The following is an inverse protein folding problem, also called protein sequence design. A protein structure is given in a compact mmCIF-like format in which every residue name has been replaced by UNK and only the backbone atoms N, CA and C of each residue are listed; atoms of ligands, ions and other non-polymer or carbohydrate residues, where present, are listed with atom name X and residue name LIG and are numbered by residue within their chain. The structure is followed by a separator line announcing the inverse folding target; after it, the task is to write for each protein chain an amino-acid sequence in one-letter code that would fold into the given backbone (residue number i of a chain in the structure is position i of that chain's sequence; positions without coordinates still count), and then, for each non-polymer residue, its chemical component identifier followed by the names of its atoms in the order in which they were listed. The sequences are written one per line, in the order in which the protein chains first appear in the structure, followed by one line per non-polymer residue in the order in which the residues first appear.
data_IF_404056005300
#
_entry.id   IF_404056005300
#
_cell.length_a   1.000
_cell.length_b   1.000
_cell.length_c   1.000
_cell.angle_alpha   90.00
_cell.angle_beta   90.00
_cell.angle_gamma   90.00
#
_symmetry.space_group_name_H-M   'P 1'
#
loop_
_entity.id
_entity.type
_entity.pdbx_description
1 polymer ?
#
# COMPACT_ATOMS: atom_id res chain seq x y z
N UNK A 1 -7.85 -19.35 14.87
CA UNK A 1 -8.34 -17.84 14.55
C UNK A 1 -8.30 -18.27 12.71
N UNK A 2 -9.18 -18.12 11.85
CA UNK A 2 -8.66 -18.02 10.53
C UNK A 2 -7.71 -16.96 10.06
N UNK A 3 -6.40 -16.84 9.41
CA UNK A 3 -5.95 -16.18 8.98
C UNK A 3 -6.71 -15.18 7.93
N UNK A 4 -6.84 -13.90 8.37
CA UNK A 4 -7.22 -12.33 7.72
C UNK A 4 -6.69 -12.86 6.41
N UNK A 5 -7.64 -13.15 5.37
CA UNK A 5 -7.99 -13.78 3.76
C UNK A 5 -7.18 -12.65 3.40
N UNK A 6 -5.72 -12.15 2.10
CA UNK A 6 -5.56 -11.11 1.74
C UNK A 6 -6.20 -10.71 0.56
N UNK A 7 -6.24 -9.22 0.76
CA UNK A 7 -7.05 -8.66 -0.40
C UNK A 7 -7.05 -9.26 -2.09
N UNK A 8 -8.33 -8.90 -2.43
CA UNK A 8 -8.38 -9.43 -3.85
C UNK A 8 -9.18 -9.57 -4.96
N UNK A 9 -9.06 -9.41 -6.00
CA UNK A 9 -9.99 -8.51 -7.35
C UNK A 9 -11.32 -8.72 -6.96
N UNK A 10 -12.17 -8.02 -6.56
CA UNK A 10 -13.45 -8.05 -6.41
C UNK A 10 -14.10 -7.67 -4.93
N UNK A 11 -13.12 -7.86 -4.14
CA UNK A 11 -13.37 -6.96 -2.73
C UNK A 11 -13.86 -5.37 -2.99
N UNK A 12 -14.46 -5.07 -1.72
CA UNK A 12 -14.92 -3.19 -1.51
C UNK A 12 -13.90 -3.09 -0.50
N UNK A 13 -13.37 -1.88 -0.82
CA UNK A 13 -12.17 -1.38 0.03
C UNK A 13 -13.11 -0.04 0.28
N UNK A 14 -13.54 0.05 1.73
CA UNK A 14 -13.26 1.60 1.85
C UNK A 14 -12.09 2.21 2.41
N UNK A 15 -12.16 3.90 1.64
CA UNK A 15 -10.82 4.54 2.09
C UNK A 15 -11.26 6.01 2.74
N UNK A 16 -10.78 6.24 3.84
CA UNK A 16 -10.94 7.47 4.02
C UNK A 16 -11.03 8.84 3.10
N UNK A 17 -11.74 10.03 3.37
CA UNK A 17 -11.29 10.38 2.27
C UNK A 17 -9.86 11.70 2.85
N UNK A 18 -9.58 12.21 1.61
CA UNK A 18 -7.91 13.05 1.61
C UNK A 18 -8.45 13.95 2.38
N UNK A 19 -7.79 14.46 3.86
CA UNK A 19 -7.94 15.55 5.17
C UNK A 19 -6.32 16.57 4.95
N UNK A 20 -6.26 17.15 5.22
CA UNK A 20 -4.67 18.04 5.53
C UNK A 20 -4.18 16.95 6.82
N UNK A 21 -4.47 16.16 7.07
CA UNK A 21 -3.72 15.16 8.35
C UNK A 21 -2.75 14.09 7.25
N UNK A 22 -3.40 13.52 6.74
CA UNK A 22 -3.03 13.02 5.12
C UNK A 22 -1.59 13.68 4.98
N UNK A 23 -1.19 14.62 5.01
CA UNK A 23 0.16 15.34 4.19
C UNK A 23 1.20 14.68 5.49
N UNK A 24 0.66 14.59 6.29
CA UNK A 24 1.88 13.65 7.50
C UNK A 24 2.74 12.84 7.01
N UNK A 25 1.49 11.81 6.16
CA UNK A 25 1.67 10.60 5.99
C UNK A 25 1.94 9.86 4.40
N UNK A 26 2.11 11.56 3.54
CA UNK A 26 2.22 11.46 2.03
C UNK A 26 4.27 11.40 1.94
N UNK A 27 4.46 10.68 1.11
CA UNK A 27 6.12 10.47 0.58
C UNK A 27 6.31 10.34 -0.89
N UNK A 28 7.68 10.40 -1.47
CA UNK A 28 7.99 10.65 -2.62
C UNK A 28 8.78 9.65 -2.78
N UNK A 29 8.09 8.11 -3.51
CA UNK A 29 8.95 7.36 -3.91
C UNK A 29 9.52 7.47 -4.82
N UNK A 30 10.81 7.18 -5.14
CA UNK A 30 11.53 7.43 -6.21
C UNK A 30 11.96 5.77 -6.86
N UNK A 31 11.77 5.59 -7.90
CA UNK A 31 12.70 4.56 -8.86
C UNK A 31 13.31 4.55 -9.88
N UNK A 32 13.41 3.71 -10.59
CA UNK A 32 14.35 3.69 -12.29
C UNK A 32 13.55 2.79 -12.91
N UNK A 33 13.60 3.76 -14.20
CA UNK A 33 12.91 2.65 -15.29
C UNK A 33 13.20 3.09 -16.67
N UNK A 34 13.86 2.36 -17.24
CA UNK A 34 14.19 2.63 -18.62
C UNK A 34 15.09 3.95 -18.47
N UNK A 35 16.38 3.38 -17.92
CA UNK A 35 17.26 4.13 -17.55
C UNK A 35 17.40 5.82 -16.98
N UNK A 36 16.10 6.09 -16.60
CA UNK A 36 15.20 7.51 -16.12
C UNK A 36 15.17 6.98 -14.97
N UNK A 37 15.62 7.90 -13.74
CA UNK A 37 14.92 8.08 -12.23
C UNK A 37 13.66 9.12 -12.68
N UNK A 38 12.60 8.35 -11.90
CA UNK A 38 11.33 8.65 -11.78
C UNK A 38 11.00 8.88 -10.12
N UNK A 39 10.06 9.09 -10.27
CA UNK A 39 9.00 9.83 -8.53
C UNK A 39 7.88 10.06 -8.82
N UNK A 40 7.42 10.08 -7.37
CA UNK A 40 5.79 10.33 -7.49
C UNK A 40 5.79 10.30 -6.10
N UNK A 41 4.50 11.62 -5.68
CA UNK A 41 4.22 11.29 -4.08
C UNK A 41 3.09 10.16 -4.32
N UNK A 42 2.94 9.56 -2.62
CA UNK A 42 2.27 8.39 -2.48
C UNK A 42 1.71 9.12 -1.12
N UNK A 43 0.34 9.04 -1.22
CA UNK A 43 0.41 8.75 0.54
C UNK A 43 -0.10 7.20 1.20
N UNK A 44 0.60 6.95 2.37
CA UNK A 44 -0.28 5.82 2.88
C UNK A 44 -1.64 5.89 3.89
N UNK A 45 -2.26 5.50 3.16
CA UNK A 45 -4.02 5.20 4.07
C UNK A 45 -4.14 4.12 4.56
N UNK A 46 -4.84 4.10 5.75
CA UNK A 46 -5.71 3.43 6.75
C UNK A 46 -7.03 2.94 5.59
N UNK A 47 -7.08 1.95 5.14
CA UNK A 47 -8.28 1.37 4.65
C UNK A 47 -8.96 0.28 5.10
N UNK A 48 -9.92 -0.02 4.82
CA UNK A 48 -10.92 -1.31 5.19
C UNK A 48 -11.60 -2.03 4.06
N UNK A 49 -11.19 -3.19 4.47
CA UNK A 49 -11.99 -4.32 3.22
C UNK A 49 -13.06 -4.63 3.94
N UNK A 50 -14.63 -4.19 3.31
CA UNK A 50 -15.58 -4.68 4.06
C UNK A 50 -16.01 -6.00 3.41
N UNK A 51 -15.45 -6.27 2.25
CA UNK A 51 -16.29 -7.48 2.28
C UNK A 51 -15.50 -8.82 2.76
N UNK A 52 -14.28 -8.34 3.84
CA UNK A 52 -13.76 -9.34 4.14
C UNK A 52 -13.94 -8.86 5.94
N UNK A 53 -15.09 -8.44 6.44
CA UNK A 53 -15.40 -8.43 7.89
C UNK A 53 -14.36 -7.16 9.14
N UNK A 54 -14.46 -5.96 7.80
CA UNK A 54 -13.77 -5.11 7.86
C UNK A 54 -12.39 -4.81 8.36
N UNK A 55 -11.46 -6.16 7.88
CA UNK A 55 -9.89 -5.93 7.31
C UNK A 55 -9.24 -4.73 7.12
N UNK A 56 -8.73 -4.35 7.81
CA UNK A 56 -7.47 -2.98 8.19
C UNK A 56 -6.28 -3.61 6.60
N UNK A 57 -6.47 -2.58 6.21
CA UNK A 57 -5.52 -2.98 4.93
C UNK A 57 -4.60 -1.74 4.63
N UNK A 58 -3.46 -2.08 4.16
CA UNK A 58 -2.33 -1.00 3.66
C UNK A 58 -2.85 -0.74 2.18
N UNK A 59 -2.62 0.95 1.85
CA UNK A 59 -3.46 1.36 0.62
C UNK A 59 -2.07 2.16 0.53
N UNK A 60 -1.31 2.77 -0.69
CA UNK A 60 -1.19 3.51 -0.79
C UNK A 60 -1.42 4.10 -2.40
N UNK A 61 -1.78 5.43 -2.01
CA UNK A 61 -1.79 6.22 -3.17
C UNK A 61 -1.67 7.42 -3.97
N UNK A 62 -1.38 7.14 -5.47
CA UNK A 62 -0.52 8.31 -5.76
C UNK A 62 -1.29 9.81 -5.56
N UNK A 63 -0.24 10.58 -5.51
CA UNK A 63 -0.56 11.90 -5.21
C UNK A 63 -1.90 12.57 -5.63
N UNK A 64 -2.53 12.30 -6.73
CA UNK A 64 -3.11 13.44 -7.52
C UNK A 64 -4.45 12.18 -7.72
N UNK A 65 -4.48 11.15 -7.22
CA UNK A 65 -5.50 10.12 -7.29
C UNK A 65 -6.27 9.87 -5.90
N UNK A 66 -5.56 10.73 -4.88
CA UNK A 66 -6.08 10.48 -3.68
C UNK A 66 -7.75 11.63 -3.45
N UNK A 67 -8.84 11.03 -3.59
CA UNK A 67 -9.72 11.75 -3.10
C UNK A 67 -9.98 12.74 -2.00
N UNK A 68 -9.93 13.68 -2.45
CA UNK A 68 -10.70 15.03 -1.69
C UNK A 68 -11.94 15.58 -1.67
N UNK A 69 -12.63 15.08 -2.80
CA UNK A 69 -14.16 15.30 -2.77
C UNK A 69 -14.93 14.56 -2.32
N UNK A 70 -14.70 13.76 -1.12
CA UNK A 70 -15.45 12.49 -0.23
C UNK A 70 -15.86 13.38 0.74
N UNK A 71 -17.26 13.04 1.45
CA UNK A 71 -17.70 13.42 2.53
C UNK A 71 -17.20 12.01 3.74
N UNK A 72 -16.02 11.97 4.21
CA UNK A 72 -15.19 11.03 5.16
C UNK A 72 -14.88 9.82 4.97
N UNK A 73 -15.15 9.06 4.01
CA UNK A 73 -14.84 8.02 3.22
C UNK A 73 -15.87 8.14 1.58
N UNK A 74 -14.95 7.15 1.32
CA UNK A 74 -15.64 6.55 -0.02
C UNK A 74 -15.55 4.56 -0.04
N UNK A 75 -16.24 4.60 -1.01
CA UNK A 75 -15.90 2.56 -1.24
C UNK A 75 -15.44 2.61 -2.82
N UNK A 76 -14.46 1.69 -3.21
CA UNK A 76 -14.05 1.60 -4.43
C UNK A 76 -13.82 0.28 -4.68
N UNK A 77 -14.19 -0.66 -5.49
CA UNK A 77 -14.26 -2.13 -5.81
C UNK A 77 -12.83 -2.33 -6.13
N UNK A 78 -11.99 -3.55 -5.54
CA UNK A 78 -10.85 -4.08 -6.29
C UNK A 78 -10.82 -4.30 -7.52
N UNK A 79 -10.29 -3.65 -8.84
CA UNK A 79 -10.50 -4.05 -10.25
C UNK A 79 -8.79 -4.15 -10.32
N UNK A 80 -8.44 -3.93 -11.86
CA UNK A 80 -7.46 -3.73 -13.02
C UNK A 80 -6.50 -2.25 -12.46
N UNK A 81 -7.02 -1.76 -11.85
CA UNK A 81 -6.52 0.17 -11.73
C UNK A 81 -5.55 -0.35 -10.22
N UNK A 82 -5.66 -1.48 -9.47
CA UNK A 82 -5.08 -1.67 -8.11
C UNK A 82 -4.00 -2.84 -8.79
N UNK A 83 -2.40 -2.26 -7.68
CA UNK A 83 -1.41 -3.45 -7.86
C UNK A 83 -1.28 -3.65 -6.42
N UNK A 84 -1.10 -5.10 -6.46
CA UNK A 84 -0.12 -6.01 -5.29
C UNK A 84 1.06 -5.29 -4.88
N UNK A 85 1.32 -5.57 -3.23
CA UNK A 85 2.84 -5.91 -2.88
C UNK A 85 2.87 -6.90 -1.64
N UNK A 86 3.86 -7.56 -1.64
CA UNK A 86 3.02 -9.36 -0.80
C UNK A 86 4.40 -9.76 -0.79
N UNK A 87 4.27 -10.36 0.60
CA UNK A 87 5.84 -11.59 0.75
C UNK A 87 6.38 -12.43 -0.18
N UNK A 88 4.85 -13.35 -0.82
CA UNK A 88 4.69 -14.75 -1.16
C UNK A 88 3.67 -14.89 -1.95
N UNK A 89 4.16 -15.88 -2.80
CA UNK A 89 2.43 -15.92 -3.76
C UNK A 89 0.79 -16.38 -3.05
N UNK A 90 1.51 -16.70 -1.87
CA UNK A 90 0.25 -16.47 -1.11
C UNK A 90 -0.57 -15.17 -0.77
N UNK A 91 -0.23 -14.29 -1.02
CA UNK A 91 -0.96 -13.10 -0.72
C UNK A 91 -0.28 -12.50 1.01
N UNK A 92 0.73 -12.78 1.49
CA UNK A 92 0.86 -12.62 3.25
C UNK A 92 1.29 -11.18 3.08
N UNK A 93 0.91 -10.66 4.13
CA UNK A 93 1.30 -9.07 4.20
C UNK A 93 0.87 -8.67 2.93
N UNK A 94 -0.25 -8.67 2.14
CA UNK A 94 -0.64 -7.99 1.24
C UNK A 94 -1.09 -6.26 1.10
N UNK A 95 -0.43 -5.78 0.54
CA UNK A 95 -0.23 -4.17 0.42
C UNK A 95 -1.07 -3.67 -0.99
N UNK A 96 -1.91 -2.72 -0.93
CA UNK A 96 -2.58 -2.23 -2.03
C UNK A 96 -1.64 -0.93 -2.54
N UNK A 97 -2.09 -0.86 -3.93
CA UNK A 97 -1.30 0.23 -4.92
C UNK A 97 -1.98 0.86 -5.68
N UNK A 98 -2.49 2.12 -5.65
CA UNK A 98 -3.59 2.89 -6.97
C UNK A 98 -2.50 3.48 -6.65
N UNK A 99 -2.24 3.54 -8.39
CA UNK A 99 -1.61 4.53 -8.95
C UNK A 99 -1.67 4.55 -10.73
N UNK A 100 -0.96 5.21 -11.15
CA UNK A 100 -0.89 4.77 -12.60
C UNK A 100 0.01 4.07 -12.91
N UNK A 101 -0.25 3.04 -13.99
CA UNK A 101 0.26 1.32 -13.75
C UNK A 101 1.19 1.50 -14.88
N UNK A 102 1.47 2.69 -15.80
CA UNK A 102 3.07 2.75 -16.46
C UNK A 102 4.04 3.17 -15.44
N UNK A 103 4.11 3.15 -14.20
CA UNK A 103 4.79 3.72 -13.38
C UNK A 103 5.86 1.90 -12.76
N UNK A 104 6.43 1.81 -12.95
CA UNK A 104 7.04 0.09 -12.42
C UNK A 104 8.14 0.39 -10.92
N UNK A 105 7.54 1.17 -9.87
CA UNK A 105 8.47 0.98 -8.84
C UNK A 105 8.21 -0.39 -8.22
N UNK A 106 9.42 -1.16 -7.58
CA UNK A 106 9.20 -2.34 -6.87
C UNK A 106 8.80 -2.20 -5.28
N UNK A 107 8.23 -3.13 -5.22
CA UNK A 107 7.42 -3.22 -3.97
C UNK A 107 7.93 -3.47 -2.49
N UNK A 108 9.38 -3.41 -2.50
CA UNK A 108 9.93 -2.79 -1.66
C UNK A 108 10.02 -1.22 -1.33
N UNK A 109 10.47 -0.56 -2.43
CA UNK A 109 10.37 0.72 -2.02
C UNK A 109 8.89 1.45 -0.99
N UNK A 110 7.96 0.88 -1.83
CA UNK A 110 6.87 0.96 -0.55
C UNK A 110 6.88 0.72 1.19
N UNK A 111 7.59 -0.31 1.01
CA UNK A 111 7.56 -1.25 2.60
C UNK A 111 9.03 -0.26 3.26
N UNK A 112 10.18 0.66 2.39
CA UNK A 112 10.75 1.32 3.17
C UNK A 112 10.04 2.43 3.83
N UNK A 113 9.37 2.98 3.23
CA UNK A 113 8.46 4.20 3.48
C UNK A 113 7.38 3.56 5.14
N UNK A 114 7.37 2.55 5.39
CA UNK A 114 6.80 1.97 6.51
C UNK A 114 8.00 2.10 7.62
N UNK A 115 8.89 1.50 7.41
CA UNK A 115 10.01 0.96 8.07
C UNK A 115 11.05 2.08 8.46
N UNK A 116 11.19 3.18 7.63
CA UNK A 116 11.61 4.52 7.82
C UNK A 116 11.52 5.34 8.90
N UNK A 117 10.10 5.23 9.56
CA UNK A 117 9.80 5.56 10.63
C UNK A 117 8.47 7.07 10.93
N UNK A 118 8.27 6.88 9.58
CA UNK A 118 7.32 8.09 8.91
C UNK A 118 6.03 8.09 8.59
N UNK A 119 6.05 6.72 9.05
CA UNK A 119 4.17 6.31 9.07
C UNK A 119 3.70 5.91 10.40
N UNK A 120 1.95 6.51 10.19
CA UNK A 120 1.42 6.03 11.41
C UNK A 120 1.62 4.99 12.27
N UNK A 121 1.84 4.65 13.69
CA UNK A 121 2.03 3.27 14.20
C UNK A 121 0.98 2.37 13.63
N UNK A 122 -0.48 2.50 13.50
CA UNK A 122 -1.07 1.32 13.17
C UNK A 122 -0.49 0.45 11.79
N UNK A 123 0.16 1.24 10.82
CA UNK A 123 1.21 0.55 9.48
C UNK A 123 1.89 -0.63 10.06
N UNK A 124 2.41 -0.21 11.38
CA UNK A 124 3.55 -1.35 11.62
C UNK A 124 2.81 -2.20 12.55
N UNK A 125 1.62 -2.71 12.50
CA UNK A 125 0.83 -3.81 13.64
C UNK A 125 0.42 -4.67 12.66
N UNK A 126 -0.09 -3.60 11.13
CA UNK A 126 -0.82 -4.92 10.17
C UNK A 126 0.74 -5.38 9.20
N UNK A 127 1.89 -5.12 9.79
CA UNK A 127 2.96 -5.94 8.64
C UNK A 127 3.64 -6.38 9.69
N UNK A 128 4.30 -7.36 9.81
CA UNK A 128 5.76 -7.63 10.90
C UNK A 128 7.08 -7.10 10.42
N UNK A 129 6.63 -5.91 11.09
CA UNK A 129 7.82 -4.86 11.12
C UNK A 129 8.31 -4.37 12.84
N UNK A 130 7.25 -4.94 13.63
CA UNK A 130 7.56 -4.70 15.14
C UNK A 130 9.12 -4.78 16.07
N UNK A 131 9.83 -5.94 14.72
CA UNK A 131 11.28 -5.33 15.55
C UNK A 131 11.71 -4.62 13.97
N UNK A 132 13.20 -4.48 14.33
CA UNK A 132 14.22 -3.81 12.96
C UNK A 132 14.78 -4.60 12.05
N UNK A 133 14.92 -5.96 13.03
CA UNK A 133 14.65 -7.39 12.16
C UNK A 133 14.23 -8.12 11.49
N UNK A 134 12.58 -8.18 11.92
CA UNK A 134 12.03 -8.52 10.97
C UNK A 134 11.49 -7.73 9.63
N UNK A 135 11.31 -6.21 9.83
CA UNK A 135 11.48 -4.86 8.78
C UNK A 135 12.46 -5.41 7.78
N UNK A 136 13.82 -5.40 8.50
CA UNK A 136 14.77 -6.21 7.20
C UNK A 136 14.56 -7.41 6.63
N UNK A 137 14.39 -8.33 6.91
CA UNK A 137 14.02 -9.94 6.72
C UNK A 137 12.72 -9.51 5.56
N UNK A 138 11.77 -8.31 5.72
CA UNK A 138 10.60 -8.83 4.78
C UNK A 138 11.40 -7.82 3.58
N UNK A 139 12.18 -6.48 3.80
CA UNK A 139 12.81 -5.62 2.83
C UNK A 139 13.88 -6.04 1.95
N UNK A 140 14.19 -8.19 2.76
CA UNK A 140 15.20 -8.79 1.98
C UNK A 140 14.13 -9.58 0.87
N UNK A 141 12.84 -10.23 1.59
CA UNK A 141 12.39 -10.96 0.97
C UNK A 141 11.21 -10.63 -0.69
N UNK A 142 11.25 -8.99 -0.38
CA UNK A 142 10.55 -8.67 -1.59
C UNK A 142 11.61 -7.72 -2.67
N UNK A 143 12.92 -7.45 -1.98
CA UNK A 143 13.94 -6.63 -3.28
C UNK A 143 14.06 -7.32 -4.16
N UNK A 144 13.89 -6.57 -5.47
CA UNK A 144 13.86 -6.01 -6.43
C UNK A 144 12.60 -6.84 -7.12
N UNK A 145 11.59 -7.17 -6.79
CA UNK A 145 10.22 -7.65 -6.96
C UNK A 145 9.28 -6.67 -7.44
N UNK A 146 8.98 -6.69 -8.57
CA UNK A 146 7.56 -5.50 -8.87
C UNK A 146 6.54 -6.04 -8.03
N UNK A 147 5.13 -4.81 -8.32
CA UNK A 147 4.16 -5.25 -7.91
C UNK A 147 3.13 -5.39 -8.76
N UNK A 148 2.35 -7.04 -8.18
CA UNK A 148 1.26 -7.54 -8.96
C UNK A 148 0.37 -7.20 -9.24
N UNK A 149 -0.25 -8.05 -10.73
CA UNK A 149 -1.42 -7.13 -10.68
C UNK A 149 -2.30 -9.04 -10.63
N UNK A 150 -3.39 -9.25 -10.89
CA UNK A 150 -4.47 -10.50 -10.97
C UNK A 150 -5.33 -10.43 -11.97
#
# INVERSE_FOLDING_TARGET
MSAATAPAAGDIIRIPAHTAECEKDNRRIAWKQTMMERSEMYYTVHATNISKNNTDVILFVQGNWYNSGANGSYEIKLDAKFQYGQKNKEGENRFLVYHNKANKPYQHRFMATLIQGQVAEWAKKLIPVAQAQDGLALMTSIFGDYLHTY
#
